data_IF_734031611647
#
_entry.id   IF_734031611647
#
_cell.length_a   1.000
_cell.length_b   1.000
_cell.length_c   1.000
_cell.angle_alpha   90.00
_cell.angle_beta   90.00
_cell.angle_gamma   90.00
#
_symmetry.space_group_name_H-M   'P 1'
#
loop_
_entity.id
_entity.type
_entity.pdbx_description
1 polymer ?
#
# COMPACT_ATOMS: atom_id res chain seq x y z
N UNK A 1 25.38 31.30 1.26
CA UNK A 1 25.64 29.93 0.68
C UNK A 1 24.43 29.71 0.20
N UNK A 2 23.99 29.52 -1.04
CA UNK A 2 22.66 29.24 -2.11
C UNK A 2 22.69 27.37 -1.77
N UNK A 3 21.67 27.30 -1.13
CA UNK A 3 21.54 25.87 -0.52
C UNK A 3 20.85 25.38 -2.08
N UNK A 4 21.74 24.30 -3.02
CA UNK A 4 21.26 24.06 -4.24
C UNK A 4 20.27 23.41 -4.25
N UNK A 5 19.04 23.21 -4.05
CA UNK A 5 18.11 22.19 -4.04
C UNK A 5 18.34 20.99 -5.17
N UNK A 6 18.83 19.83 -4.23
CA UNK A 6 18.76 18.89 -5.08
C UNK A 6 17.24 18.10 -5.83
N UNK A 7 17.53 18.35 -7.08
CA UNK A 7 16.28 18.08 -7.69
C UNK A 7 16.03 16.52 -7.57
N UNK A 8 14.37 16.08 -7.30
CA UNK A 8 14.16 14.70 -6.96
C UNK A 8 12.59 14.28 -7.51
N UNK A 9 12.18 13.06 -7.99
CA UNK A 9 11.29 12.62 -8.13
C UNK A 9 11.13 11.19 -7.63
N UNK A 10 9.69 11.17 -7.78
CA UNK A 10 9.17 9.75 -6.92
C UNK A 10 9.19 8.89 -7.71
N UNK A 11 9.52 7.59 -7.82
CA UNK A 11 9.40 6.30 -8.67
C UNK A 11 7.85 5.89 -8.25
N UNK A 12 7.46 4.47 -9.69
CA UNK A 12 6.62 3.60 -9.18
C UNK A 12 6.58 3.08 -8.16
N UNK A 13 5.42 2.99 -7.06
CA UNK A 13 5.31 2.37 -6.11
C UNK A 13 5.41 0.61 -6.19
N UNK A 14 6.09 -0.02 -5.34
CA UNK A 14 6.09 -1.21 -5.44
C UNK A 14 4.98 -2.01 -4.46
N UNK A 15 4.16 -2.99 -4.59
CA UNK A 15 3.39 -3.65 -3.68
C UNK A 15 3.01 -3.47 -2.45
N UNK A 16 4.20 -2.70 -2.01
CA UNK A 16 4.37 -2.66 -0.30
C UNK A 16 3.63 -0.81 -0.59
N UNK A 17 3.45 -0.23 -1.62
CA UNK A 17 2.96 0.85 -1.31
C UNK A 17 4.72 2.13 -1.13
N UNK A 18 5.72 1.48 -1.19
CA UNK A 18 7.23 2.21 -1.30
C UNK A 18 7.52 2.47 -2.52
N UNK A 19 7.34 3.88 -2.44
CA UNK A 19 7.93 4.50 -3.62
C UNK A 19 9.34 5.11 -3.69
N UNK A 20 10.59 4.28 -4.72
CA UNK A 20 11.51 5.04 -4.63
C UNK A 20 11.85 6.66 -4.81
N UNK A 21 12.65 6.82 -4.13
CA UNK A 21 13.29 8.66 -4.22
C UNK A 21 14.57 8.33 -5.20
N UNK A 22 14.42 9.10 -6.21
CA UNK A 22 15.11 9.07 -7.76
C UNK A 22 15.76 10.73 -7.68
N UNK A 23 17.15 10.34 -8.26
CA UNK A 23 17.68 11.86 -8.39
C UNK A 23 18.15 11.78 -10.06
N UNK A 24 18.23 12.82 -10.92
CA UNK A 24 19.30 12.94 -12.31
C UNK A 24 18.20 12.16 -12.67
N UNK A 25 18.81 11.06 -13.94
CA UNK A 25 17.56 9.89 -14.60
C UNK A 25 17.28 8.99 -13.58
N UNK A 26 18.35 7.79 -13.25
CA UNK A 26 17.68 6.61 -12.36
C UNK A 26 18.25 6.51 -11.08
N UNK A 27 19.01 7.65 -10.62
CA UNK A 27 19.97 7.07 -9.47
C UNK A 27 18.86 7.30 -7.95
N UNK A 28 19.10 6.07 -7.53
CA UNK A 28 18.00 5.64 -6.07
C UNK A 28 18.56 6.01 -5.20
N UNK A 29 18.31 6.95 -4.24
CA UNK A 29 18.80 7.51 -3.26
C UNK A 29 17.90 7.21 -2.07
N UNK A 30 16.94 6.03 -2.12
CA UNK A 30 15.86 5.61 -0.67
C UNK A 30 14.72 5.40 -1.65
N UNK A 31 13.76 5.00 -0.35
CA UNK A 31 12.34 5.22 -0.89
C UNK A 31 11.29 5.43 0.37
N UNK A 32 10.65 5.79 -0.03
CA UNK A 32 9.52 6.89 1.43
C UNK A 32 8.29 5.38 0.91
N UNK A 33 7.29 5.30 2.12
CA UNK A 33 6.29 4.87 2.48
C UNK A 33 5.93 5.37 3.70
N UNK A 34 4.64 4.90 3.61
CA UNK A 34 3.12 4.81 4.66
C UNK A 34 3.48 3.37 5.40
N UNK A 35 3.14 3.46 7.19
CA UNK A 35 3.05 2.82 7.90
C UNK A 35 2.03 3.36 8.99
N UNK A 36 0.78 2.82 8.79
CA UNK A 36 -0.22 3.19 9.57
C UNK A 36 -0.38 4.78 9.53
N UNK A 37 0.04 5.37 10.20
CA UNK A 37 -0.38 7.05 10.14
C UNK A 37 1.13 7.42 9.96
N UNK A 38 1.80 7.15 10.19
CA UNK A 38 3.30 7.66 10.14
C UNK A 38 4.04 7.55 8.62
N UNK A 39 5.06 8.20 8.25
CA UNK A 39 5.68 8.38 7.01
C UNK A 39 7.19 7.53 7.54
N UNK A 40 7.74 6.95 6.53
CA UNK A 40 9.24 6.29 7.10
C UNK A 40 9.63 6.57 5.99
N UNK A 41 11.28 6.63 6.22
CA UNK A 41 11.92 6.32 5.04
C UNK A 41 13.31 5.32 5.11
N UNK A 42 13.31 4.84 4.24
CA UNK A 42 14.48 3.84 3.81
C UNK A 42 15.62 4.26 3.01
N UNK A 43 16.87 4.42 3.53
CA UNK A 43 17.88 5.18 3.23
C UNK A 43 19.27 3.90 3.10
N UNK A 44 20.47 4.75 3.06
CA UNK A 44 21.52 3.31 3.09
C UNK A 44 21.78 3.59 4.99
N UNK A 45 21.36 4.80 5.68
CA UNK A 45 21.31 4.95 7.18
C UNK A 45 20.38 3.88 7.73
N UNK A 46 19.34 3.46 6.90
CA UNK A 46 18.57 2.38 7.66
C UNK A 46 17.61 2.94 7.37
N UNK A 47 16.47 2.56 8.05
CA UNK A 47 14.64 2.85 7.91
C UNK A 47 14.50 3.82 9.49
N UNK A 48 14.17 5.08 8.87
CA UNK A 48 13.77 6.03 9.52
C UNK A 48 12.24 6.27 10.12
N UNK A 49 11.57 6.69 10.99
CA UNK A 49 10.04 7.12 11.02
C UNK A 49 10.29 8.75 11.36
N UNK A 50 9.44 9.71 10.30
CA UNK A 50 9.36 10.91 10.00
C UNK A 50 8.35 11.47 10.71
N UNK A 51 7.72 10.38 11.58
CA UNK A 51 6.23 11.02 12.46
C UNK A 51 5.05 11.21 11.12
N UNK A 52 3.73 11.68 11.99
CA UNK A 52 2.90 11.54 11.45
C UNK A 52 2.86 13.03 11.24
N UNK A 53 2.02 13.39 9.43
CA UNK A 53 1.89 15.02 8.74
C UNK A 53 1.27 15.58 9.77
N UNK A 54 1.05 16.82 9.64
CA UNK A 54 0.36 18.16 10.57
C UNK A 54 -0.97 17.53 10.49
N UNK A 55 -1.74 17.85 11.48
CA UNK A 55 -3.00 17.46 11.48
C UNK A 55 -4.04 18.79 10.76
N UNK A 56 -4.75 18.07 9.86
CA UNK A 56 -5.45 18.97 8.72
C UNK A 56 -4.89 19.30 7.16
N UNK A 57 -3.47 18.69 6.95
CA UNK A 57 -3.15 18.95 5.61
C UNK A 57 -3.63 17.61 5.23
N UNK A 58 -4.67 17.72 4.42
CA UNK A 58 -5.50 16.47 3.33
C UNK A 58 -4.83 17.27 2.37
N UNK A 59 -3.63 16.11 2.81
CA UNK A 59 -2.87 16.11 1.22
C UNK A 59 -3.62 14.61 0.38
N UNK A 60 -2.90 14.66 -0.94
CA UNK A 60 -2.98 13.57 -2.15
C UNK A 60 -1.94 12.72 -1.02
N UNK A 61 -1.96 11.38 -0.99
CA UNK A 61 -1.00 10.44 -0.17
C UNK A 61 0.42 10.90 -1.04
N UNK A 62 0.11 11.30 -2.39
CA UNK A 62 1.59 11.85 -3.52
C UNK A 62 2.18 12.80 -2.77
N UNK A 63 1.40 13.92 -2.02
CA UNK A 63 1.70 14.87 -1.47
C UNK A 63 2.81 14.85 -0.26
N UNK A 64 2.23 14.13 0.11
CA UNK A 64 3.06 13.64 1.81
C UNK A 64 4.33 12.65 0.97
N UNK A 65 4.03 11.77 0.58
CA UNK A 65 5.20 10.98 0.28
C UNK A 65 6.34 12.18 -0.84
N UNK A 66 5.90 12.91 -1.61
CA UNK A 66 6.89 14.01 -1.91
C UNK A 66 7.71 14.76 -0.90
N UNK A 67 7.02 15.38 -0.12
CA UNK A 67 7.47 15.93 1.31
C UNK A 67 8.50 14.90 2.40
N UNK A 68 8.09 13.45 2.09
CA UNK A 68 9.61 12.92 2.96
C UNK A 68 10.60 12.65 2.00
N UNK A 69 10.12 12.44 0.95
CA UNK A 69 11.17 12.46 -0.39
C UNK A 69 12.20 13.56 -0.41
N UNK A 70 11.61 15.19 0.08
CA UNK A 70 12.58 16.37 -0.10
C UNK A 70 13.46 15.38 0.71
N UNK A 71 12.93 15.26 2.39
CA UNK A 71 14.03 15.10 3.85
C UNK A 71 15.55 14.43 3.20
N UNK A 72 14.76 13.07 2.65
CA UNK A 72 15.44 12.24 1.89
C UNK A 72 16.67 12.94 0.72
N UNK A 73 16.13 13.77 -0.29
CA UNK A 73 16.89 14.32 -0.97
C UNK A 73 17.97 15.43 -0.48
N UNK A 74 17.36 15.92 0.88
CA UNK A 74 18.40 17.12 1.49
C UNK A 74 19.29 15.70 2.29
N UNK A 75 19.02 15.08 2.82
CA UNK A 75 19.71 13.92 3.33
C UNK A 75 20.94 13.34 2.71
N UNK A 76 20.52 13.21 1.22
CA UNK A 76 22.00 12.67 0.06
C UNK A 76 22.49 14.17 -0.43
N UNK A 77 21.81 14.90 -0.12
CA UNK A 77 22.72 16.40 -0.74
C UNK A 77 23.39 16.83 0.27
N UNK A 78 23.59 16.73 1.54
CA UNK A 78 24.42 16.66 2.80
C UNK A 78 25.52 15.68 2.60
N UNK A 79 25.57 14.42 2.19
CA UNK A 79 26.31 13.70 2.47
C UNK A 79 26.52 12.58 3.10
N UNK A 80 24.77 12.82 3.66
CA UNK A 80 25.21 12.28 5.11
C UNK A 80 24.38 10.14 4.39
N UNK A 81 23.67 10.51 3.61
CA UNK A 81 23.03 8.81 3.04
C UNK A 81 23.99 9.25 1.79
N UNK A 82 23.76 7.63 0.68
CA UNK A 82 24.51 7.54 -0.23
C UNK A 82 23.27 6.52 -1.42
N UNK A 83 23.96 6.36 -2.26
CA UNK A 83 23.20 5.89 -3.29
C UNK A 83 23.02 4.13 -3.12
N UNK A 84 21.99 3.84 -3.61
CA UNK A 84 21.54 2.85 -3.29
C UNK A 84 20.83 1.89 -4.69
N UNK A 85 20.66 0.48 -4.44
CA UNK A 85 19.85 0.09 -5.46
C UNK A 85 18.68 -0.35 -5.44
N UNK A 86 17.73 -0.31 -6.27
CA UNK A 86 16.32 0.04 -6.45
C UNK A 86 15.92 -1.54 -5.63
N UNK A 87 16.56 -2.74 -5.81
CA UNK A 87 15.84 -4.02 -5.39
C UNK A 87 16.35 -3.78 -4.02
N UNK A 88 16.91 -2.83 -3.28
CA UNK A 88 17.17 -2.51 -1.43
C UNK A 88 16.49 -1.73 -1.30
N UNK A 89 15.54 -1.07 -1.86
CA UNK A 89 14.75 -0.12 -1.25
C UNK A 89 13.11 -0.59 -1.82
N UNK A 90 13.03 -1.56 -2.36
CA UNK A 90 11.63 -2.08 -2.88
C UNK A 90 11.73 -3.55 -2.14
N UNK A 91 9.91 -3.67 -1.93
CA UNK A 91 9.82 -4.91 -1.01
C UNK A 91 9.53 -6.04 -2.36
N UNK A 92 10.73 -7.53 -1.85
CA UNK A 92 9.96 -8.42 -2.85
C UNK A 92 8.73 -8.83 -3.27
N UNK A 93 8.42 -8.97 -4.71
CA UNK A 93 6.68 -9.49 -4.48
C UNK A 93 6.46 -10.79 -4.18
N UNK A 94 5.48 -10.70 -3.44
CA UNK A 94 4.73 -11.98 -2.65
C UNK A 94 4.50 -12.99 -3.80
N UNK A 95 5.68 -14.35 -3.81
CA UNK A 95 4.74 -15.39 -3.90
C UNK A 95 3.74 -16.07 -3.35
N UNK A 96 2.87 -16.42 -4.05
CA UNK A 96 1.56 -17.42 -3.14
C UNK A 96 2.07 -18.95 -2.59
N UNK A 97 3.29 -19.41 -2.32
CA UNK A 97 3.55 -20.68 -1.80
C UNK A 97 2.63 -21.07 -0.76
N UNK A 98 1.60 -21.30 -0.96
CA UNK A 98 0.78 -22.06 0.78
C UNK A 98 0.26 -20.84 1.61
N UNK A 99 -0.50 -21.30 2.61
CA UNK A 99 -1.19 -20.15 3.10
C UNK A 99 -0.83 -18.98 3.67
N UNK A 100 -1.53 -17.94 3.19
CA UNK A 100 -1.15 -16.45 3.32
C UNK A 100 -0.87 -16.16 4.84
N UNK A 101 0.04 -15.57 5.67
CA UNK A 101 0.30 -15.67 7.07
C UNK A 101 -0.92 -14.57 7.52
N UNK A 102 -1.60 -15.15 8.80
CA UNK A 102 -2.71 -14.14 9.23
C UNK A 102 -2.22 -12.80 9.46
N UNK A 103 -1.37 -12.15 9.66
CA UNK A 103 -0.77 -11.07 9.97
C UNK A 103 0.57 -10.76 9.31
N UNK A 104 0.38 -9.21 8.50
CA UNK A 104 1.68 -8.12 8.15
C UNK A 104 2.77 -8.71 8.84
N UNK A 105 3.93 -9.14 8.28
CA UNK A 105 5.63 -9.39 9.44
C UNK A 105 5.35 -7.75 10.86
N UNK A 106 5.20 -6.46 9.91
CA UNK A 106 5.49 -5.64 10.46
C UNK A 106 4.45 -5.28 11.57
N UNK A 107 3.67 -6.55 11.45
CA UNK A 107 2.04 -5.69 12.47
C UNK A 107 2.30 -6.80 14.09
N UNK A 108 2.11 -6.14 14.95
CA UNK A 108 2.42 -7.12 16.51
C UNK A 108 1.50 -8.10 16.51
N UNK A 109 1.79 -8.70 17.28
CA UNK A 109 1.18 -10.17 17.57
C UNK A 109 0.11 -10.25 18.91
N UNK A 110 -0.89 -9.07 18.68
CA UNK A 110 -1.76 -8.77 19.68
C UNK A 110 -2.98 -9.83 19.59
N UNK A 111 -3.58 -9.99 20.55
CA UNK A 111 -4.74 -10.82 20.44
C UNK A 111 -5.75 -10.23 19.88
N UNK A 112 -6.41 -8.95 19.84
CA UNK A 112 -6.98 -7.61 19.50
C UNK A 112 -6.50 -7.75 17.86
N UNK A 113 -5.25 -7.55 17.39
CA UNK A 113 -4.83 -8.22 15.84
C UNK A 113 -5.10 -9.17 15.27
N UNK A 114 -5.09 -10.12 16.39
CA UNK A 114 -5.13 -11.26 15.67
C UNK A 114 -6.94 -11.66 15.32
N UNK A 115 -7.59 -11.31 16.27
CA UNK A 115 -9.03 -11.36 16.13
C UNK A 115 -9.32 -10.23 14.96
N UNK A 116 -8.73 -9.26 14.89
CA UNK A 116 -9.49 -8.64 13.81
C UNK A 116 -9.25 -9.12 12.78
N UNK A 117 -7.48 -9.45 12.33
CA UNK A 117 -7.23 -10.00 11.15
C UNK A 117 -8.50 -11.65 10.49
N UNK A 118 -8.67 -12.40 11.26
CA UNK A 118 -9.64 -13.05 11.11
C UNK A 118 -10.53 -12.69 10.89
N UNK A 119 -11.40 -11.70 11.31
CA UNK A 119 -12.71 -11.11 10.84
C UNK A 119 -12.40 -10.68 9.60
N UNK A 120 -11.23 -10.10 9.10
CA UNK A 120 -10.67 -9.44 7.95
C UNK A 120 -10.80 -10.94 7.03
N UNK A 121 -9.67 -11.58 6.89
CA UNK A 121 -9.57 -12.42 6.39
C UNK A 121 -11.32 -13.30 6.14
N UNK A 122 -12.29 -13.60 6.88
CA UNK A 122 -13.30 -14.01 6.31
C UNK A 122 -14.22 -13.13 6.06
N UNK A 123 -13.79 -11.85 5.86
CA UNK A 123 -14.16 -10.70 4.99
C UNK A 123 -13.94 -11.21 3.24
N UNK A 124 -12.68 -11.09 3.28
CA UNK A 124 -12.05 -11.44 2.07
C UNK A 124 -12.55 -12.59 1.38
N UNK A 125 -12.77 -13.72 1.92
CA UNK A 125 -13.32 -15.07 1.54
C UNK A 125 -14.21 -14.51 1.01
N UNK A 126 -15.60 -13.89 2.38
CA UNK A 126 -17.20 -13.75 1.86
C UNK A 126 -17.20 -13.03 0.50
N UNK A 127 -16.22 -11.97 0.62
CA UNK A 127 -16.06 -11.07 -0.61
C UNK A 127 -15.40 -11.53 -2.18
N UNK A 128 -14.62 -12.81 -2.09
CA UNK A 128 -13.84 -13.21 -3.36
C UNK A 128 -12.95 -12.35 -3.73
N UNK A 129 -12.00 -12.04 -2.58
CA UNK A 129 -10.72 -11.45 -2.51
C UNK A 129 -9.80 -11.99 -1.85
N UNK A 130 -8.50 -12.19 -2.40
CA UNK A 130 -7.34 -12.98 -2.46
C UNK A 130 -6.39 -12.07 -2.33
N UNK A 131 -5.67 -12.55 -0.34
CA UNK A 131 -4.52 -11.40 -0.41
C UNK A 131 -3.15 -12.10 -0.54
N UNK A 132 -2.29 -11.24 -0.59
CA UNK A 132 -0.98 -11.98 -0.95
C UNK A 132 -0.46 -11.60 0.45
N UNK A 133 -0.22 -10.56 1.48
CA UNK A 133 0.32 -10.97 2.75
C UNK A 133 -0.72 -10.82 3.53
N UNK A 134 -0.45 -11.15 4.71
CA UNK A 134 -0.99 -10.73 5.98
C UNK A 134 -1.71 -9.60 6.15
N UNK A 135 -2.80 -9.87 6.86
CA UNK A 135 -3.59 -8.36 7.72
C UNK A 135 -2.21 -6.91 7.97
N UNK A 136 -2.05 -5.46 7.51
CA UNK A 136 -1.36 -4.67 7.77
C UNK A 136 -1.86 -4.03 8.43
N UNK A 137 -3.25 -4.54 9.25
CA UNK A 137 -3.93 -3.27 10.05
C UNK A 137 -4.78 -2.40 8.90
N UNK A 138 -5.75 -1.72 9.40
CA UNK A 138 -7.14 -0.91 8.68
C UNK A 138 -6.38 0.50 8.12
N UNK A 139 -5.18 1.02 8.54
CA UNK A 139 -4.73 1.92 7.81
C UNK A 139 -3.73 2.29 6.89
N UNK A 140 -3.65 0.63 6.47
CA UNK A 140 -2.70 0.18 5.50
C UNK A 140 -3.00 -0.47 4.51
N UNK A 141 -2.25 -0.27 3.09
CA UNK A 141 -2.91 -1.06 1.99
C UNK A 141 -2.21 -2.19 2.10
N UNK A 142 -3.70 -3.49 1.54
CA UNK A 142 -3.09 -5.17 1.23
C UNK A 142 -3.43 -5.12 0.14
N UNK A 143 -2.26 -5.54 -0.43
CA UNK A 143 -2.31 -6.12 -2.00
C UNK A 143 -2.71 -7.37 -2.09
N UNK A 144 -4.12 -7.04 -2.52
CA UNK A 144 -5.10 -8.29 -3.16
C UNK A 144 -5.43 -9.00 -4.76
N UNK A 145 -6.07 -9.85 -4.84
CA UNK A 145 -6.62 -10.31 -5.86
C UNK A 145 -8.02 -10.33 -5.60
N UNK A 146 -8.76 -10.00 -7.06
CA UNK A 146 -10.65 -10.00 -7.54
C UNK A 146 -10.15 -11.37 -7.90
N UNK A 147 -11.06 -12.62 -7.27
CA UNK A 147 -11.04 -13.53 -7.59
C UNK A 147 -12.40 -13.21 -8.69
N UNK A 148 -13.16 -12.62 -8.69
CA UNK A 148 -13.94 -12.45 -9.70
C UNK A 148 -13.64 -12.13 -11.52
N UNK A 149 -12.34 -11.57 -11.72
CA UNK A 149 -11.68 -11.10 -12.66
C UNK A 149 -10.63 -10.82 -12.58
N UNK A 150 -10.00 -11.33 -11.97
CA UNK A 150 -8.11 -11.00 -12.05
C UNK A 150 -7.37 -9.92 -11.71
N UNK A 151 -8.13 -9.14 -10.90
CA UNK A 151 -7.80 -8.03 -11.18
C UNK A 151 -6.84 -7.96 -10.09
N UNK A 152 -5.48 -6.89 -9.80
CA UNK A 152 -4.55 -7.02 -8.42
C UNK A 152 -4.08 -5.97 -8.42
N UNK A 153 -4.19 -5.50 -6.94
CA UNK A 153 -3.45 -4.33 -6.60
C UNK A 153 -4.02 -3.65 -4.78
N UNK A 154 -3.45 -2.77 -4.43
CA UNK A 154 -3.60 -2.24 -3.23
C UNK A 154 -5.05 -2.11 -2.59
N UNK A 155 -5.27 -2.79 -1.23
CA UNK A 155 -6.71 -2.02 -1.17
C UNK A 155 -6.75 -1.64 0.26
N UNK A 156 -7.82 -1.00 0.97
CA UNK A 156 -8.02 -0.27 2.07
C UNK A 156 -8.75 -0.91 2.85
N UNK A 157 -8.83 -1.77 4.33
CA UNK A 157 -9.87 -2.23 5.04
C UNK A 157 -11.26 -1.42 4.72
N UNK A 158 -11.20 -0.51 5.00
CA UNK A 158 -12.27 0.96 4.96
C UNK A 158 -13.33 0.71 3.64
N UNK A 159 -12.55 0.26 2.64
CA UNK A 159 -13.53 -0.24 1.70
C UNK A 159 -14.38 -1.24 1.20
N UNK A 160 -13.68 -2.22 2.05
CA UNK A 160 -14.32 -4.02 2.05
C UNK A 160 -15.16 -3.88 3.23
N UNK A 161 -15.12 -3.45 4.05
CA UNK A 161 -16.20 -3.79 5.31
C UNK A 161 -17.56 -3.02 5.43
N UNK A 162 -17.53 -2.32 4.64
CA UNK A 162 -19.15 -1.59 4.20
C UNK A 162 -19.25 -0.39 5.12
N UNK A 163 -20.25 0.42 5.62
CA UNK A 163 -20.45 1.44 6.42
C UNK A 163 -21.54 1.34 6.95
N UNK A 164 -21.82 1.45 8.12
CA UNK A 164 -23.10 1.21 8.89
C UNK A 164 -24.24 -0.02 9.20
N UNK A 165 -23.69 -0.98 8.74
CA UNK A 165 -24.42 -2.48 8.73
C UNK A 165 -24.40 -2.35 7.63
N UNK A 166 -24.06 -1.68 6.33
CA UNK A 166 -24.60 -2.17 5.11
C UNK A 166 -23.37 -2.73 4.44
N UNK A 167 -23.37 -3.93 3.47
CA UNK A 167 -22.79 -4.42 2.66
C UNK A 167 -21.43 -3.57 1.80
N UNK A 168 -20.30 -3.97 1.56
CA UNK A 168 -19.26 -2.82 0.59
C UNK A 168 -20.47 -2.62 -0.97
N UNK A 169 -19.67 -1.07 -1.00
CA UNK A 169 -19.67 -0.97 -2.42
C UNK A 169 -19.52 -2.15 -3.95
N UNK A 170 -20.72 -2.64 -5.07
CA UNK A 170 -20.40 -3.43 -5.75
C UNK A 170 -19.10 -3.20 -6.65
N UNK A 171 -18.95 -1.20 -6.66
CA UNK A 171 -17.66 -0.99 -7.30
C UNK A 171 -16.53 -1.92 -6.46
N UNK A 172 -15.72 -2.63 -7.04
CA UNK A 172 -14.62 -3.30 -6.86
C UNK A 172 -13.41 -2.85 -6.72
N UNK A 173 -12.91 -2.33 -7.65
CA UNK A 173 -12.00 -1.56 -8.30
C UNK A 173 -11.84 -0.73 -9.67
N UNK A 174 -10.86 0.01 -9.94
CA UNK A 174 -10.51 0.67 -11.06
C UNK A 174 -10.26 -0.17 -12.19
N UNK A 175 -10.42 0.24 -13.15
CA UNK A 175 -9.54 -0.29 -14.31
C UNK A 175 -8.23 -0.73 -14.53
N UNK A 176 -7.88 -1.73 -15.06
CA UNK A 176 -6.79 -2.12 -15.14
C UNK A 176 -5.95 -2.60 -16.22
N UNK A 177 -4.98 -2.11 -17.23
CA UNK A 177 -4.82 -3.11 -18.32
C UNK A 177 -3.79 -4.04 -18.36
N UNK A 178 -2.84 -3.52 -17.28
CA UNK A 178 -1.73 -4.96 -16.90
C UNK A 178 -2.72 -6.47 -16.74
N UNK A 179 -3.85 -6.23 -15.80
CA UNK A 179 -4.60 -7.27 -15.86
C UNK A 179 -5.84 -7.42 -16.67
N UNK A 180 -5.55 -6.80 -17.58
CA UNK A 180 -6.97 -7.34 -18.63
C UNK A 180 -8.45 -6.64 -17.73
N UNK A 181 -8.29 -5.76 -16.61
CA UNK A 181 -9.52 -6.12 -15.86
C UNK A 181 -10.57 -4.86 -16.43
N UNK A 182 -11.10 -4.27 -16.21
CA UNK A 182 -12.58 -3.41 -16.55
C UNK A 182 -12.63 -2.53 -15.22
N UNK A 183 -13.00 -1.12 -15.16
CA UNK A 183 -13.51 -0.82 -13.78
C UNK A 183 -14.69 -0.82 -13.56
N UNK A 184 -14.78 -1.37 -12.44
CA UNK A 184 -15.67 -1.96 -11.24
C UNK A 184 -16.16 -2.86 -11.58
N UNK A 185 -14.80 -4.30 -11.96
CA UNK A 185 -15.32 -5.30 -12.37
C UNK A 185 -15.88 -6.15 -13.26
N UNK A 186 -16.62 -7.55 -12.81
CA UNK A 186 -17.49 -7.62 -14.03
C UNK A 186 -19.32 -7.12 -13.63
N UNK A 187 -19.19 -5.97 -13.74
CA UNK A 187 -20.59 -5.34 -13.19
C UNK A 187 -21.28 -5.81 -12.27
N UNK A 188 -21.75 -4.72 -11.60
CA UNK A 188 -22.80 -5.04 -10.21
C UNK A 188 -23.77 -5.63 -10.65
N UNK A 189 -24.63 -6.07 -11.62
CA UNK A 189 -25.48 -7.21 -11.21
C UNK A 189 -24.78 -8.44 -11.07
N UNK A 190 -23.90 -8.80 -11.77
CA UNK A 190 -22.89 -9.94 -12.00
C UNK A 190 -22.44 -9.83 -10.67
N UNK A 191 -21.93 -8.58 -10.09
CA UNK A 191 -21.05 -9.15 -8.43
C UNK A 191 -22.23 -9.44 -7.72
N UNK A 192 -23.20 -9.21 -7.85
CA UNK A 192 -24.47 -9.49 -7.12
C UNK A 192 -25.31 -11.19 -7.05
N UNK A 193 -24.70 -11.51 -8.00
CA UNK A 193 -25.23 -12.52 -8.63
C UNK A 193 -23.80 -13.35 -7.80
N UNK A 194 -23.15 -13.06 -8.19
CA UNK A 194 -21.94 -14.20 -8.04
C UNK A 194 -21.52 -13.84 -6.42
N UNK A 195 -21.82 -13.05 -5.34
CA UNK A 195 -20.83 -13.11 -3.94
C UNK A 195 -22.81 -13.27 -3.30
N UNK A 196 -22.98 -14.11 -2.72
CA UNK A 196 -24.13 -14.76 -1.74
C UNK A 196 -24.36 -13.53 -0.44
N UNK A 197 -23.49 -12.35 -0.32
CA UNK A 197 -23.97 -11.62 1.11
C UNK A 197 -24.87 -10.91 -0.05
N UNK A 198 -24.75 -10.39 -1.05
CA UNK A 198 -25.70 -9.34 -2.10
C UNK A 198 -26.86 -9.97 -2.53
N UNK A 199 -27.38 -11.34 -1.99
CA UNK A 199 -28.76 -11.75 -2.37
C UNK A 199 -29.56 -11.82 -1.05
N UNK A 200 -29.40 -11.42 -0.12
CA UNK A 200 -29.74 -11.38 1.48
C UNK A 200 -30.79 -9.95 1.23
#
# INVERSE_FOLDING_TARGET
>A
MTTTTLAYRLGDPDWEQRYPVLTGTDTVIGAVFRWHRDWLTLTSGGEHNLGRPEKGQRGTPKAAALAAAGQVAAEYAAGHITAMNLADVTAAVPVLDGPVPLLHPRMPQTLRNIETAETVAATLAQFRWRPYTGFPGSDNHQWQECELCGWQGPRYRSHQRGRNGGLPSTYRHPASEKFGAPAGCVGDAKVRELITAYQQ
#
